data_IF_849006934909
#
_entry.id   IF_849006934909
#
_cell.length_a   1.000
_cell.length_b   1.000
_cell.length_c   1.000
_cell.angle_alpha   90.00
_cell.angle_beta   90.00
_cell.angle_gamma   90.00
#
_symmetry.space_group_name_H-M   'P 1'
#
loop_
_entity.id
_entity.type
_entity.pdbx_description
1 polymer ?
#
# COMPACT_ATOMS: atom_id res chain seq x y z
N UNK A 1 -10.87 11.11 -12.52
CA UNK A 1 -10.05 10.01 -11.50
C UNK A 1 -11.32 9.24 -11.02
N UNK A 2 -10.80 7.73 -10.39
CA UNK A 2 -12.04 7.18 -9.78
C UNK A 2 -12.15 7.34 -8.42
N UNK A 3 -13.03 7.15 -7.76
CA UNK A 3 -12.64 7.49 -6.41
C UNK A 3 -12.93 6.44 -5.96
N UNK A 4 -11.55 6.10 -4.55
CA UNK A 4 -11.27 4.56 -3.67
C UNK A 4 -12.95 5.24 -3.03
N UNK A 5 -13.36 3.74 -3.52
CA UNK A 5 -14.29 3.26 -2.43
C UNK A 5 -13.59 3.21 -0.73
N UNK A 6 -14.97 3.37 0.25
CA UNK A 6 -14.15 2.97 1.56
C UNK A 6 -13.40 1.24 1.63
N UNK A 7 -12.77 1.58 1.99
CA UNK A 7 -11.72 1.11 2.04
C UNK A 7 -12.15 0.31 3.52
N UNK A 8 -12.36 -1.48 3.33
CA UNK A 8 -12.62 -2.49 4.50
C UNK A 8 -11.65 -3.19 4.85
N UNK A 9 -10.87 -2.56 6.38
CA UNK A 9 -10.02 -3.44 7.21
C UNK A 9 -10.52 -4.32 7.81
N UNK A 10 -9.95 -5.80 7.93
CA UNK A 10 -10.27 -6.87 8.57
C UNK A 10 -10.08 -6.44 10.17
N UNK A 11 -10.69 -7.64 11.13
CA UNK A 11 -10.47 -7.49 12.41
C UNK A 11 -9.00 -6.62 13.17
N UNK A 12 -7.97 -6.80 12.52
CA UNK A 12 -6.93 -6.46 13.05
C UNK A 12 -6.58 -4.95 12.66
N UNK A 13 -7.17 -4.36 11.16
CA UNK A 13 -7.39 -2.90 11.10
C UNK A 13 -6.54 -2.75 10.01
N UNK A 14 -6.12 -4.19 8.87
CA UNK A 14 -5.25 -4.59 8.28
C UNK A 14 -6.07 -4.91 6.85
N UNK A 15 -5.50 -4.70 5.46
CA UNK A 15 -5.58 -4.76 3.98
C UNK A 15 -4.77 -5.14 3.26
N UNK A 16 -4.89 -6.03 2.22
CA UNK A 16 -3.43 -6.44 1.19
C UNK A 16 -3.26 -5.22 0.42
N UNK A 17 -2.33 -5.03 0.12
CA UNK A 17 -1.76 -4.24 -0.86
C UNK A 17 -0.91 -4.78 -1.82
N UNK A 18 -1.22 -4.66 -2.95
CA UNK A 18 -0.32 -5.64 -4.46
C UNK A 18 -0.18 -4.01 -5.00
N UNK A 19 1.33 -4.73 -4.97
CA UNK A 19 2.29 -3.44 -5.94
C UNK A 19 2.26 -3.88 -7.17
N UNK A 20 2.44 -3.16 -8.23
CA UNK A 20 2.24 -3.60 -9.51
C UNK A 20 3.15 -2.68 -9.99
N UNK A 21 4.10 -3.11 -11.16
CA UNK A 21 5.01 -2.58 -12.00
C UNK A 21 3.77 -1.70 -13.08
N UNK A 22 4.05 -0.25 -13.11
CA UNK A 22 2.84 0.78 -14.18
C UNK A 22 3.22 0.54 -15.58
N UNK A 23 4.11 -0.10 -15.91
CA UNK A 23 4.51 0.09 -17.61
C UNK A 23 4.46 -1.81 -18.07
N UNK A 24 5.14 -2.33 -16.94
CA UNK A 24 4.84 -3.78 -17.83
C UNK A 24 3.68 -4.97 -16.83
N UNK A 25 2.82 -4.47 -15.60
CA UNK A 25 1.83 -4.87 -15.42
C UNK A 25 2.83 -5.84 -13.97
N UNK A 26 3.65 -6.27 -14.31
CA UNK A 26 4.10 -7.33 -13.26
C UNK A 26 3.94 -7.31 -11.63
N UNK A 27 3.24 -8.10 -11.11
CA UNK A 27 3.05 -8.08 -9.92
C UNK A 27 4.59 -8.42 -9.10
N UNK A 28 4.84 -6.69 -8.53
CA UNK A 28 6.07 -6.82 -8.07
C UNK A 28 6.17 -7.12 -6.15
N UNK A 29 5.05 -7.39 -5.54
CA UNK A 29 4.38 -7.59 -3.94
C UNK A 29 3.16 -7.80 -3.84
N UNK A 30 3.19 -8.30 -2.62
CA UNK A 30 2.13 -8.16 -2.08
C UNK A 30 2.34 -7.79 -0.29
N UNK A 31 1.51 -6.87 0.02
CA UNK A 31 1.92 -6.42 1.64
C UNK A 31 0.94 -6.10 2.31
N UNK A 32 0.66 -6.11 3.53
CA UNK A 32 -0.34 -5.72 4.63
C UNK A 32 -0.11 -3.77 4.69
N UNK A 33 -1.25 -3.28 4.55
CA UNK A 33 -1.35 -2.34 5.18
C UNK A 33 -2.67 -1.50 6.36
N UNK A 34 -2.23 -0.71 7.30
CA UNK A 34 -3.25 -0.58 7.97
C UNK A 34 -3.86 1.16 7.37
N UNK A 35 -4.89 1.62 8.07
CA UNK A 35 -5.27 2.93 7.97
C UNK A 35 -4.07 4.09 7.54
N UNK A 36 -3.43 4.29 8.63
CA UNK A 36 -2.07 5.64 8.60
C UNK A 36 -1.44 5.11 7.64
N UNK A 37 -0.82 3.90 7.33
CA UNK A 37 -0.19 3.51 6.16
C UNK A 37 -0.36 4.06 4.79
N UNK A 38 -1.75 4.30 4.58
CA UNK A 38 -2.66 4.43 3.35
C UNK A 38 -2.49 5.60 3.21
N UNK A 39 -2.82 6.58 4.56
CA UNK A 39 -2.87 8.08 4.23
C UNK A 39 -1.02 8.44 3.88
N UNK A 40 -0.71 7.95 4.60
CA UNK A 40 0.85 7.97 3.96
C UNK A 40 1.21 8.00 2.67
N UNK A 41 0.73 6.54 2.22
CA UNK A 41 0.78 6.92 0.98
C UNK A 41 0.13 7.52 -0.03
N UNK A 42 -0.63 8.17 -0.01
CA UNK A 42 -1.74 8.85 -0.70
C UNK A 42 -0.85 10.88 -0.15
N UNK A 43 -0.37 10.78 1.01
CA UNK A 43 0.73 12.08 1.37
C UNK A 43 1.88 12.50 0.74
N UNK A 44 2.46 11.18 0.98
CA UNK A 44 3.86 11.03 0.27
C UNK A 44 4.07 10.65 -1.11
N UNK A 45 2.99 9.82 -2.24
CA UNK A 45 3.57 9.48 -3.00
C UNK A 45 4.59 8.11 -3.03
N UNK A 46 4.67 7.72 -1.98
CA UNK A 46 5.23 6.49 -1.74
C UNK A 46 4.89 5.47 -1.08
N UNK A 47 4.89 3.95 -1.58
CA UNK A 47 4.22 2.77 -0.51
C UNK A 47 4.71 2.52 0.96
N UNK A 48 3.83 2.97 1.85
CA UNK A 48 3.94 2.88 2.83
C UNK A 48 3.00 1.36 3.72
N UNK A 49 4.15 0.97 4.44
CA UNK A 49 2.94 -0.70 4.97
C UNK A 49 3.53 -1.13 6.41
N UNK A 50 2.29 -1.59 7.13
CA UNK A 50 2.15 -2.53 8.74
C UNK A 50 2.93 -3.56 8.22
N UNK A 51 4.04 -3.41 9.52
CA UNK A 51 4.61 -5.22 9.22
C UNK A 51 3.88 -5.83 10.62
N UNK A 52 3.07 -7.31 10.39
CA UNK A 52 2.63 -7.96 11.21
C UNK A 52 3.45 -8.77 12.30
N UNK A 53 4.58 -8.69 11.87
CA UNK A 53 5.31 -9.22 12.79
C UNK A 53 6.43 -8.63 13.51
N UNK A 54 6.42 -7.31 12.91
CA UNK A 54 7.50 -5.97 13.67
C UNK A 54 6.61 -5.17 14.68
N UNK A 55 5.25 -5.55 14.59
CA UNK A 55 4.11 -4.16 14.75
C UNK A 55 4.20 -2.35 14.48
N UNK A 56 5.29 -2.00 13.31
CA UNK A 56 5.71 -1.11 12.70
C UNK A 56 5.33 -1.07 11.83
N UNK A 57 5.07 0.77 11.28
CA UNK A 57 5.32 1.38 9.91
C UNK A 57 6.25 0.94 9.55
N UNK A 58 6.31 0.62 8.12
CA UNK A 58 8.01 0.95 7.41
C UNK A 58 7.64 1.54 5.66
N UNK A 59 8.18 2.33 5.07
CA UNK A 59 8.44 2.65 3.78
C UNK A 59 9.14 1.72 3.20
N UNK A 60 8.77 1.13 2.11
CA UNK A 60 9.06 0.61 1.01
C UNK A 60 10.48 1.03 0.86
N UNK A 61 12.10 0.34 0.29
CA UNK A 61 12.91 0.95 0.33
C UNK A 61 13.85 2.08 1.24
N UNK A 62 13.54 2.34 2.42
CA UNK A 62 13.87 3.76 3.49
C UNK A 62 15.07 2.61 3.64
N UNK A 63 15.86 1.40 4.03
CA UNK A 63 17.03 1.17 4.14
C UNK A 63 17.76 1.19 2.55
N UNK A 64 17.04 0.13 1.84
CA UNK A 64 17.92 0.19 0.70
C UNK A 64 17.95 0.87 -0.62
N UNK A 65 16.94 1.71 -0.55
CA UNK A 65 17.03 3.18 -1.54
C UNK A 65 15.93 2.53 -2.68
N UNK A 66 15.62 1.23 -2.52
CA UNK A 66 14.83 0.93 -3.77
C UNK A 66 13.06 0.81 -3.22
N UNK A 67 12.75 2.31 -3.60
CA UNK A 67 11.93 3.17 -2.96
C UNK A 67 10.72 2.83 -4.50
N UNK A 68 9.36 2.71 -3.66
CA UNK A 68 8.53 2.86 -4.65
C UNK A 68 7.50 4.19 -4.43
N UNK A 69 7.64 4.68 -5.95
CA UNK A 69 6.96 5.72 -6.04
C UNK A 69 5.69 5.46 -6.90
N UNK A 70 4.57 5.79 -6.30
CA UNK A 70 3.50 5.68 -6.49
C UNK A 70 2.63 6.31 -7.95
N UNK A 71 2.15 5.53 -8.18
CA UNK A 71 1.38 5.84 -10.32
C UNK A 71 0.00 6.15 -10.12
N UNK A 72 -0.76 5.25 -9.36
CA UNK A 72 -1.88 5.40 -8.88
C UNK A 72 -2.52 4.43 -7.81
N UNK A 73 -3.52 4.53 -7.28
CA UNK A 73 -3.89 3.46 -6.16
C UNK A 73 -5.53 3.27 -6.69
N UNK A 74 -6.09 1.88 -6.86
CA UNK A 74 -7.16 1.88 -7.29
C UNK A 74 -7.46 0.50 -5.92
N UNK A 75 -8.92 0.54 -5.98
CA UNK A 75 -9.46 -0.26 -5.63
C UNK A 75 -10.45 -1.32 -5.52
N UNK A 76 -10.35 -2.56 -5.17
CA UNK A 76 -11.48 -3.78 -5.34
C UNK A 76 -13.25 -3.38 -5.31
N UNK A 77 -13.72 -4.10 -6.15
CA UNK A 77 -15.24 -3.59 -6.04
C UNK A 77 -15.96 -3.65 -4.59
N UNK A 78 -15.48 -4.46 -3.84
CA UNK A 78 -16.05 -4.77 -2.37
C UNK A 78 -15.38 -3.92 -1.21
N UNK A 79 -13.97 -3.06 -1.52
CA UNK A 79 -13.79 -2.62 -0.78
C UNK A 79 -12.81 -3.21 0.56
#
# INVERSE_FOLDING_TARGET
>A
MRKMTELKYDDKGLIPVVVQDWITNEVLMVAWSNAEAVELMKSTGYTHFWSRSRQKMWKKGEESGHVQKIKSIQTDCDG
#
